data_IF_123685675473
#
_entry.id   IF_123685675473
#
_cell.length_a   1.000
_cell.length_b   1.000
_cell.length_c   1.000
_cell.angle_alpha   90.00
_cell.angle_beta   90.00
_cell.angle_gamma   90.00
#
_symmetry.space_group_name_H-M   'P 1'
#
loop_
_entity.id
_entity.type
_entity.pdbx_description
1 polymer ?
#
# COMPACT_ATOMS: atom_id res chain seq x y z
N UNK A 1 18.64 4.32 9.54
CA UNK A 1 18.55 3.16 9.79
C UNK A 1 17.58 2.40 8.80
N UNK A 2 17.75 1.33 7.67
CA UNK A 2 16.58 0.66 6.92
C UNK A 2 16.01 -0.29 7.75
N UNK A 3 14.91 -0.48 8.04
CA UNK A 3 13.80 -1.11 8.85
C UNK A 3 13.52 -2.49 7.88
N UNK A 4 12.44 -3.37 8.70
CA UNK A 4 12.06 -4.50 8.49
C UNK A 4 11.25 -4.48 6.86
N UNK A 5 11.57 -5.13 6.08
CA UNK A 5 10.48 -4.88 5.07
C UNK A 5 9.31 -6.14 4.95
N UNK A 6 7.85 -5.54 4.69
CA UNK A 6 7.07 -5.65 5.52
C UNK A 6 5.74 -6.42 4.29
N UNK A 7 6.08 -5.54 3.08
CA UNK A 7 5.54 -5.91 1.63
C UNK A 7 6.78 -5.43 0.30
N UNK A 8 6.50 -6.12 -0.74
CA UNK A 8 7.06 -5.93 -2.06
C UNK A 8 6.03 -6.12 -3.08
N UNK A 9 5.96 -5.28 -4.20
CA UNK A 9 5.76 -5.60 -5.34
C UNK A 9 6.45 -4.87 -6.26
N UNK A 10 6.82 -5.54 -7.67
CA UNK A 10 7.05 -5.12 -8.67
C UNK A 10 6.08 -4.54 -9.59
N UNK A 11 6.01 -3.14 -9.99
CA UNK A 11 5.35 -2.69 -11.36
C UNK A 11 6.71 -1.86 -12.67
N UNK A 12 6.30 -1.81 -13.41
CA UNK A 12 7.30 -1.54 -15.05
C UNK A 12 8.21 -1.51 -14.54
N UNK A 13 8.98 -2.81 -14.37
CA UNK A 13 10.48 -2.57 -14.25
C UNK A 13 11.07 -1.65 -12.90
N UNK A 14 10.01 -1.63 -12.00
CA UNK A 14 10.52 -0.80 -10.53
C UNK A 14 9.75 -1.95 -9.29
N UNK A 15 10.79 -2.36 -8.49
CA UNK A 15 10.73 -2.92 -7.29
C UNK A 15 9.84 -2.07 -6.12
N UNK A 16 8.67 -2.08 -5.48
CA UNK A 16 8.37 -1.37 -3.96
C UNK A 16 8.52 -1.83 -2.81
N UNK A 17 9.89 -1.82 -2.19
CA UNK A 17 9.55 -2.51 -0.75
C UNK A 17 9.11 -1.36 0.39
N UNK A 18 7.86 -2.05 0.94
CA UNK A 18 7.28 -1.16 2.29
C UNK A 18 7.91 -1.73 3.30
N UNK A 19 8.46 -0.63 4.16
CA UNK A 19 9.41 -0.51 5.38
C UNK A 19 8.34 -0.37 6.81
N UNK A 20 9.15 -1.13 7.94
CA UNK A 20 8.60 -0.86 9.20
C UNK A 20 8.42 0.65 9.34
N UNK A 21 8.95 1.06 9.30
CA UNK A 21 9.38 2.67 9.38
C UNK A 21 8.67 3.57 8.91
N UNK A 22 7.65 3.44 7.95
CA UNK A 22 6.85 4.22 7.18
C UNK A 22 7.07 5.07 6.14
N UNK A 23 8.17 4.37 5.27
CA UNK A 23 8.99 4.38 4.27
C UNK A 23 8.66 3.66 2.97
N UNK A 24 8.59 3.61 1.83
CA UNK A 24 8.96 2.89 0.87
C UNK A 24 10.47 2.95 0.25
N UNK A 25 11.03 1.70 -0.10
CA UNK A 25 12.31 2.05 -0.69
C UNK A 25 11.74 1.54 -2.23
N UNK A 26 12.33 2.08 -3.45
CA UNK A 26 11.88 2.07 -4.38
C UNK A 26 13.19 1.61 -5.84
N UNK A 27 13.49 0.20 -6.04
CA UNK A 27 14.63 -0.22 -6.97
C UNK A 27 14.04 0.04 -8.24
N UNK A 28 14.99 0.48 -9.41
CA UNK A 28 14.62 0.47 -10.54
C UNK A 28 15.57 -0.13 -11.92
N UNK A 29 15.11 -0.66 -12.63
CA UNK A 29 15.98 -0.81 -13.28
C UNK A 29 16.76 0.10 -14.54
N UNK A 30 18.19 0.13 -15.09
CA UNK A 30 18.80 0.89 -15.81
C UNK A 30 18.44 0.71 -17.42
N UNK A 31 18.92 1.12 -17.92
CA UNK A 31 18.89 1.48 -19.70
C UNK A 31 19.08 0.35 -20.25
N UNK A 32 20.12 -0.23 -19.49
CA UNK A 32 20.37 -1.92 -20.09
C UNK A 32 19.56 -3.36 -19.79
N UNK A 33 18.59 -2.78 -18.90
CA UNK A 33 17.80 -3.42 -18.36
C UNK A 33 17.76 -4.40 -17.04
N UNK A 34 19.47 -4.46 -16.30
CA UNK A 34 20.38 -4.64 -15.15
C UNK A 34 19.57 -3.83 -13.82
N UNK A 35 19.81 -4.36 -12.88
CA UNK A 35 18.93 -3.57 -11.73
C UNK A 35 20.19 -2.07 -11.91
N UNK A 36 19.51 -0.54 -11.15
CA UNK A 36 20.71 0.21 -10.79
C UNK A 36 21.55 0.42 -10.13
N UNK A 37 22.87 0.16 -9.79
CA UNK A 37 23.98 0.69 -9.33
C UNK A 37 23.43 1.76 -8.76
N UNK A 38 23.03 3.03 -9.24
CA UNK A 38 22.54 4.13 -7.75
C UNK A 38 21.97 4.23 -6.96
N UNK A 39 21.54 2.90 -6.64
CA UNK A 39 20.88 2.48 -4.99
C UNK A 39 19.17 2.89 -5.31
N UNK A 40 18.74 2.95 -4.69
CA UNK A 40 16.79 3.35 -4.24
C UNK A 40 17.07 4.25 -4.11
N UNK A 41 15.61 4.60 -4.58
CA UNK A 41 14.61 6.00 -4.00
C UNK A 41 14.18 5.78 -2.83
N UNK A 42 13.68 6.50 -2.10
CA UNK A 42 13.15 6.34 -0.90
C UNK A 42 11.88 7.34 -0.31
N UNK A 43 10.88 7.01 -0.40
CA UNK A 43 9.23 7.72 -0.08
C UNK A 43 9.28 7.82 1.48
N UNK A 44 8.84 8.77 2.12
CA UNK A 44 8.48 8.94 3.08
C UNK A 44 6.61 9.03 3.07
N UNK A 45 5.76 8.04 3.97
CA UNK A 45 4.44 8.11 2.59
C UNK A 45 3.39 8.68 3.95
N UNK A 46 4.40 9.13 5.41
CA UNK A 46 3.32 9.58 6.50
C UNK A 46 4.43 9.91 7.63
N UNK A 47 4.30 10.26 8.92
CA UNK A 47 5.18 10.40 9.77
C UNK A 47 5.93 9.27 9.79
N UNK A 48 7.16 9.25 10.02
CA UNK A 48 7.84 7.92 10.48
C UNK A 48 8.09 7.19 11.69
N UNK A 49 6.78 7.07 11.83
CA UNK A 49 6.04 6.43 13.37
C UNK A 49 5.58 5.00 13.28
N UNK A 50 4.76 4.38 11.68
CA UNK A 50 4.38 3.50 11.99
C UNK A 50 4.65 2.61 10.61
N UNK A 51 4.71 1.24 10.58
CA UNK A 51 5.07 0.99 9.62
C UNK A 51 4.23 0.95 7.98
N UNK A 52 4.80 0.98 6.47
CA UNK A 52 3.92 0.36 5.14
C UNK A 52 3.67 -1.03 5.35
N UNK A 53 2.43 -1.26 5.35
CA UNK A 53 2.41 -2.84 5.90
C UNK A 53 1.72 -3.58 5.12
N UNK A 54 1.38 -3.10 4.01
CA UNK A 54 0.84 -3.64 2.27
C UNK A 54 1.07 -2.98 1.30
N UNK A 55 1.03 -2.99 0.39
CA UNK A 55 1.25 -2.63 -1.04
C UNK A 55 0.64 -3.43 -1.77
N UNK A 56 -0.47 -2.74 -3.09
CA UNK A 56 -1.09 -3.74 -3.61
C UNK A 56 -1.48 -2.73 -4.99
N UNK A 57 -0.97 -3.31 -6.07
CA UNK A 57 -1.27 -2.57 -7.81
C UNK A 57 -2.45 -2.95 -8.34
N UNK A 58 -3.07 -1.22 -7.84
CA UNK A 58 -4.81 -1.13 -8.22
C UNK A 58 -4.37 -0.44 -9.29
N UNK A 59 -5.02 -1.09 -10.69
CA UNK A 59 -4.91 0.09 -12.26
C UNK A 59 -3.39 0.47 -11.86
N UNK A 60 -3.34 1.67 -12.37
CA UNK A 60 -2.07 2.00 -13.04
C UNK A 60 -1.41 3.02 -11.63
N UNK A 61 -1.95 2.52 -10.52
CA UNK A 61 -1.51 3.06 -8.98
C UNK A 61 -1.14 2.14 -7.92
N UNK A 62 -0.21 2.45 -7.30
CA UNK A 62 -0.20 1.77 -6.26
C UNK A 62 -0.33 2.29 -4.74
N UNK A 63 -1.69 1.23 -3.96
CA UNK A 63 -2.04 1.61 -2.63
C UNK A 63 -1.13 0.88 -1.62
N UNK A 64 -0.92 1.92 -0.82
CA UNK A 64 -0.03 1.17 0.41
C UNK A 64 -0.73 1.52 1.54
N UNK A 65 -0.48 0.68 2.09
CA UNK A 65 -1.26 0.38 3.91
C UNK A 65 -0.05 1.06 4.44
N UNK A 66 -0.89 2.37 5.46
CA UNK A 66 -0.48 2.88 6.72
C UNK A 66 -1.35 3.41 7.65
N UNK A 67 -1.22 2.51 8.71
CA UNK A 67 -2.12 2.48 9.84
C UNK A 67 -3.39 2.26 9.42
N UNK A 68 -4.33 3.41 9.74
CA UNK A 68 -5.88 2.85 9.42
C UNK A 68 -6.35 3.43 7.84
N UNK A 69 -4.56 3.81 7.11
CA UNK A 69 -5.42 4.71 6.19
C UNK A 69 -4.86 4.37 5.29
N UNK A 70 -4.84 4.30 3.65
CA UNK A 70 -4.82 3.76 2.33
C UNK A 70 -3.88 5.10 2.04
N UNK A 71 -2.95 5.47 0.73
CA UNK A 71 -2.11 6.14 0.85
C UNK A 71 -2.02 5.60 -0.88
N UNK A 72 -2.09 6.24 -1.69
CA UNK A 72 -2.54 6.59 -3.42
C UNK A 72 -1.46 6.91 -3.72
N UNK A 73 -0.51 5.98 -4.49
CA UNK A 73 0.93 6.38 -5.10
C UNK A 73 0.94 6.63 -6.69
N UNK A 74 1.55 7.35 -7.42
CA UNK A 74 1.51 7.45 -8.62
C UNK A 74 2.95 6.97 -8.59
N UNK A 75 3.24 5.36 -9.39
CA UNK A 75 4.68 4.74 -9.50
C UNK A 75 5.54 5.35 -10.44
N UNK A 76 5.30 6.80 -11.29
CA UNK A 76 5.84 7.07 -12.16
C UNK A 76 6.39 8.33 -11.51
N UNK A 77 5.81 8.97 -10.97
CA UNK A 77 6.75 10.09 -10.77
C UNK A 77 7.15 10.34 -9.19
N UNK A 78 6.05 9.22 -8.47
CA UNK A 78 6.63 9.27 -7.06
C UNK A 78 5.69 10.31 -5.99
N UNK A 79 4.68 10.06 -6.69
CA UNK A 79 3.75 11.19 -5.73
C UNK A 79 2.51 10.98 -5.21
N UNK A 80 1.91 11.23 -3.98
CA UNK A 80 0.86 10.68 -3.92
C UNK A 80 -0.30 11.89 -3.83
N UNK A 81 -1.03 10.79 -4.66
CA UNK A 81 -2.45 10.83 -5.58
C UNK A 81 -3.36 11.30 -4.64
N UNK A 82 -4.06 10.51 -4.03
CA UNK A 82 -4.96 10.17 -2.50
C UNK A 82 -4.76 9.94 -1.01
N UNK A 83 -5.24 10.46 -0.20
CA UNK A 83 -5.51 9.87 1.40
C UNK A 83 -6.80 9.56 1.97
N UNK A 84 -7.58 8.35 2.31
CA UNK A 84 -8.19 8.29 2.33
C UNK A 84 -8.35 7.19 3.83
N UNK A 85 -9.43 7.05 4.75
CA UNK A 85 -9.16 6.30 5.87
C UNK A 85 -9.94 5.40 5.40
N UNK A 86 -9.31 3.77 5.46
CA UNK A 86 -9.97 2.06 5.49
C UNK A 86 -10.71 2.22 6.39
N UNK A 87 -10.69 2.54 7.49
CA UNK A 87 -11.48 2.57 8.76
C UNK A 87 -11.68 3.60 9.71
N UNK A 88 -12.52 3.54 9.97
CA UNK A 88 -13.44 4.99 11.13
C UNK A 88 -12.30 5.13 12.03
N UNK A 89 -12.18 4.02 12.79
CA UNK A 89 -11.25 3.91 14.21
C UNK A 89 -9.74 3.84 13.90
N UNK A 90 -8.63 5.34 14.32
CA UNK A 90 -7.98 5.60 14.14
C UNK A 90 -6.34 4.66 14.45
N UNK A 91 -6.97 4.07 15.59
CA UNK A 91 -6.11 3.22 16.04
C UNK A 91 -6.01 1.85 15.53
N UNK A 92 -6.88 0.92 14.46
CA UNK A 92 -7.15 0.12 13.51
C UNK A 92 -6.35 0.68 12.22
N UNK A 93 -5.29 -0.79 12.20
CA UNK A 93 -4.01 -0.99 11.23
C UNK A 93 -4.79 -1.98 9.90
N UNK A 94 -4.80 -1.22 9.06
CA UNK A 94 -5.09 -1.89 7.76
C UNK A 94 -3.71 -3.08 7.88
N UNK A 95 -4.32 -4.32 7.24
CA UNK A 95 -3.00 -5.29 7.03
C UNK A 95 -2.95 -5.74 5.69
N UNK A 96 -4.09 -6.28 4.94
CA UNK A 96 -3.77 -6.98 3.82
C UNK A 96 -4.50 -5.96 2.56
N UNK A 97 -4.17 -5.81 1.34
CA UNK A 97 -4.85 -5.37 0.05
C UNK A 97 -4.75 -6.22 -0.93
N UNK A 98 -5.85 -6.65 -1.98
CA UNK A 98 -6.00 -7.52 -2.65
C UNK A 98 -7.54 -6.54 -3.68
N UNK A 99 -6.52 -6.26 -4.91
CA UNK A 99 -7.61 -6.13 -5.84
C UNK A 99 -7.93 -6.77 -6.74
N UNK A 100 -9.17 -6.90 -7.25
CA UNK A 100 -10.12 -7.42 -8.76
C UNK A 100 -11.09 -6.72 -9.30
N UNK A 101 -11.01 -6.87 -10.71
CA UNK A 101 -12.14 -5.64 -11.41
C UNK A 101 -12.22 -4.31 -10.88
N UNK A 102 -13.56 -3.74 -10.51
CA UNK A 102 -13.39 -2.61 -9.90
C UNK A 102 -13.08 -2.44 -8.01
N UNK A 103 -12.77 -3.43 -7.69
CA UNK A 103 -13.24 -3.74 -5.98
C UNK A 103 -11.10 -4.01 -5.31
N UNK A 104 -11.19 -2.88 -4.32
CA UNK A 104 -10.25 -3.71 -3.34
C UNK A 104 -11.04 -3.92 -2.19
N UNK A 105 -9.84 -5.60 -1.75
CA UNK A 105 -10.78 -5.87 -0.50
C UNK A 105 -9.29 -5.36 0.36
N UNK A 106 -9.98 -4.92 2.00
CA UNK A 106 -9.10 -4.44 2.48
C UNK A 106 -9.58 -5.42 4.29
N UNK A 107 -8.39 -5.66 4.61
CA UNK A 107 -8.83 -6.52 5.88
C UNK A 107 -8.01 -5.56 6.86
N UNK A 108 -8.55 -5.25 8.30
CA UNK A 108 -8.10 -4.53 9.03
C UNK A 108 -7.32 -5.56 10.46
N UNK A 109 -7.01 -5.43 11.34
CA UNK A 109 -6.21 -5.84 12.09
C UNK A 109 -6.98 -6.24 13.45
N UNK A 110 -7.38 -7.33 13.88
CA UNK A 110 -8.14 -7.50 15.19
C UNK A 110 -9.47 -7.24 14.75
N UNK A 111 -9.64 -7.47 13.16
CA UNK A 111 -11.00 -6.73 13.34
C UNK A 111 -11.52 -8.37 12.29
N UNK A 112 -13.15 -9.14 12.62
CA UNK A 112 -13.39 -9.48 11.31
C UNK A 112 -14.28 -8.96 10.26
N UNK A 113 -14.38 -7.54 9.90
CA UNK A 113 -14.77 -7.18 8.49
C UNK A 113 -13.92 -7.27 7.82
N UNK A 114 -14.28 -7.96 6.72
CA UNK A 114 -13.49 -7.23 5.14
C UNK A 114 -14.06 -6.60 4.61
N UNK A 115 -13.16 -5.20 4.16
CA UNK A 115 -13.69 -3.79 3.78
C UNK A 115 -13.66 -3.90 2.37
N UNK A 116 -14.85 -4.03 1.13
CA UNK A 116 -14.41 -3.48 -0.08
C UNK A 116 -14.71 -2.00 -0.40
N UNK A 117 -13.29 -1.96 -1.26
CA UNK A 117 -13.52 -0.11 -1.47
C UNK A 117 -13.64 -0.08 -3.42
N UNK A 118 -14.02 0.45 -4.12
CA UNK A 118 -14.19 1.10 -5.44
C UNK A 118 -12.74 1.50 -5.56
N UNK A 119 -11.95 0.92 -6.91
CA UNK A 119 -10.77 0.82 -7.21
C UNK A 119 -10.57 2.62 -7.67
N UNK A 120 -11.35 3.05 -8.34
CA UNK A 120 -11.60 4.66 -8.87
C UNK A 120 -11.64 5.50 -7.77
N UNK A 121 -12.70 5.43 -7.29
CA UNK A 121 -13.31 6.46 -6.59
C UNK A 121 -13.46 6.44 -5.34
N UNK A 122 -12.49 5.63 -5.04
CA UNK A 122 -12.01 5.47 -3.72
C UNK A 122 -13.46 5.36 -2.29
N UNK A 123 -15.06 5.05 -3.10
CA UNK A 123 -15.52 4.92 -2.33
C UNK A 123 -15.80 3.33 -1.44
N UNK A 124 -16.23 3.60 -0.58
CA UNK A 124 -16.47 2.07 0.51
C UNK A 124 -17.90 1.64 -0.07
N UNK A 125 -18.14 0.39 -0.19
CA UNK A 125 -19.23 -0.30 -1.13
C UNK A 125 -19.72 -1.41 -0.03
N UNK A 126 -18.74 -2.32 0.66
CA UNK A 126 -19.57 -3.02 1.34
C UNK A 126 -18.49 -3.37 2.41
N UNK A 127 -18.83 -4.28 3.30
CA UNK A 127 -18.51 -4.84 4.44
C UNK A 127 -19.19 -6.51 4.38
N UNK A 128 -17.97 -7.40 4.82
CA UNK A 128 -18.12 -8.78 5.20
C UNK A 128 -17.83 -9.22 6.22
N UNK A 129 -18.23 -9.59 6.78
CA UNK A 129 -18.17 -10.55 8.53
C UNK A 129 -17.91 -11.29 8.46
N UNK A 130 -16.42 -12.14 8.96
CA UNK A 130 -15.84 -13.42 8.80
C UNK A 130 -15.80 -14.10 9.90
N UNK A 131 -16.85 -13.54 11.52
CA UNK A 131 -16.43 -14.66 12.59
C UNK A 131 -17.11 -15.69 12.14
N UNK A 132 -16.31 -16.48 12.68
CA UNK A 132 -16.98 -18.26 12.77
C UNK A 132 -18.18 -18.79 13.69
N UNK A 133 -18.81 -19.19 13.47
CA UNK A 133 -20.63 -19.44 13.82
C UNK A 133 -20.37 -20.26 14.92
#
# INVERSE_FOLDING_TARGET
MPDAVLSIIHYKGRVFAALANGSIAIFHRNTGGGWSEAGYHCMTVGRATSSVRSLSIVGKYIWAAYRNCIIVIDPNDLTVKKVFAAHPRRDSQVRHMHWIGDGVWISIRLDSTLRLYHARTYAHLQDIDIEPY
#
